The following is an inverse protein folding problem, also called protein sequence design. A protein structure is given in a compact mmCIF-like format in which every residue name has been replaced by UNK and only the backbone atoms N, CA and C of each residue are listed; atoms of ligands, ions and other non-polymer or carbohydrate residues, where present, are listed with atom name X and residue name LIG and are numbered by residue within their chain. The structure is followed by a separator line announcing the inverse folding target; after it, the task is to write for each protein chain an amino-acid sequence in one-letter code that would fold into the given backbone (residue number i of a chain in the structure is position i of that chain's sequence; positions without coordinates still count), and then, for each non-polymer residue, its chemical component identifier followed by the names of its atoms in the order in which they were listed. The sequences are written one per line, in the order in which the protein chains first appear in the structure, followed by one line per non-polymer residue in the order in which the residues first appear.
data_IF_459414044427
#
_entry.id   IF_459414044427
#
_cell.length_a   1.000
_cell.length_b   1.000
_cell.length_c   1.000
_cell.angle_alpha   90.00
_cell.angle_beta   90.00
_cell.angle_gamma   90.00
#
_symmetry.space_group_name_H-M   'P 1'
#
loop_
_entity.id
_entity.type
_entity.pdbx_description
1 polymer ?
#
# COMPACT_ATOMS: atom_id res chain seq x y z
N UNK A 1 6.69 -40.46 1.45
CA UNK A 1 6.28 -39.33 1.93
C UNK A 1 6.14 -37.98 1.53
N UNK A 2 4.96 -38.12 0.74
CA UNK A 2 4.66 -36.79 -0.57
C UNK A 2 3.95 -35.95 0.93
N UNK A 3 4.67 -34.94 1.10
CA UNK A 3 4.33 -33.41 2.00
C UNK A 3 3.54 -32.71 1.13
N UNK A 4 2.18 -32.67 1.20
CA UNK A 4 1.39 -32.15 0.26
C UNK A 4 1.77 -30.63 0.73
N UNK A 5 2.41 -29.95 -0.23
CA UNK A 5 1.68 -28.16 0.56
C UNK A 5 0.73 -28.08 0.19
N UNK A 6 -0.19 -27.91 1.34
CA UNK A 6 -1.47 -27.66 1.68
C UNK A 6 -1.39 -25.71 0.97
N UNK A 7 -1.72 -25.34 -0.14
CA UNK A 7 -2.02 -24.14 -0.92
C UNK A 7 -3.19 -23.52 -0.02
N UNK A 8 -2.57 -22.82 1.08
CA UNK A 8 -3.24 -22.07 1.64
C UNK A 8 -3.52 -20.96 0.84
N UNK A 9 -5.08 -20.51 0.91
CA UNK A 9 -5.49 -19.49 0.62
C UNK A 9 -5.20 -18.61 0.88
N UNK A 10 -4.42 -17.60 0.14
CA UNK A 10 -3.81 -16.00 0.83
C UNK A 10 -5.22 -15.32 2.09
N UNK A 11 -4.71 -15.22 3.02
CA UNK A 11 -6.29 -14.60 3.54
C UNK A 11 -6.13 -13.12 3.16
N UNK A 12 -8.01 -13.14 2.71
CA UNK A 12 -8.29 -11.67 2.55
C UNK A 12 -8.30 -10.84 3.65
N UNK A 13 -7.92 -9.47 3.30
CA UNK A 13 -7.98 -8.35 3.79
C UNK A 13 -9.05 -7.87 4.20
N UNK A 14 -9.29 -8.13 5.63
CA UNK A 14 -11.01 -7.87 6.19
C UNK A 14 -11.43 -6.35 5.65
N UNK A 15 -12.59 -6.17 5.30
CA UNK A 15 -12.71 -4.60 4.82
C UNK A 15 -14.63 -4.25 5.39
N UNK A 16 -14.86 -3.03 5.97
CA UNK A 16 -15.51 -2.94 6.92
C UNK A 16 -16.24 -1.38 6.77
N UNK A 17 -17.64 -1.27 6.15
CA UNK A 17 -17.51 -0.49 5.95
C UNK A 17 -16.95 0.80 5.01
N UNK A 18 -15.69 0.31 4.21
CA UNK A 18 -14.79 0.57 3.63
C UNK A 18 -13.25 0.87 3.45
N UNK A 19 -13.35 0.56 5.47
CA UNK A 19 -12.03 0.89 6.21
C UNK A 19 -11.94 -0.59 6.03
N UNK A 20 -10.57 -0.95 5.66
CA UNK A 20 -9.37 -2.06 6.43
C UNK A 20 -9.55 -1.50 7.80
N UNK A 21 -9.69 -3.24 8.34
CA UNK A 21 -9.55 -4.45 9.63
C UNK A 21 -8.78 -4.39 10.18
N UNK A 22 -7.36 -4.26 10.31
CA UNK A 22 -6.59 -5.27 10.54
C UNK A 22 -6.50 -6.13 11.53
N UNK A 23 -6.20 -7.63 11.37
CA UNK A 23 -6.28 -8.82 11.67
C UNK A 23 -5.27 -9.31 12.39
N UNK A 24 -4.78 -10.47 12.90
CA UNK A 24 -3.89 -11.45 13.15
C UNK A 24 -3.11 -11.75 11.99
N UNK A 25 -3.84 -12.10 10.91
CA UNK A 25 -3.39 -12.67 9.80
C UNK A 25 -3.07 -11.70 8.75
N UNK A 26 -3.50 -10.59 8.66
CA UNK A 26 -3.23 -9.27 7.87
C UNK A 26 -2.83 -7.92 8.63
N UNK A 27 -1.70 -8.03 9.54
CA UNK A 27 -1.36 -7.24 10.47
C UNK A 27 -1.02 -5.79 9.76
N UNK A 28 -1.72 -5.50 8.88
CA UNK A 28 -1.07 -4.27 8.25
C UNK A 28 -1.41 -3.17 9.48
N UNK A 29 -0.33 -1.97 9.42
CA UNK A 29 -0.18 -0.81 9.88
C UNK A 29 -0.12 0.60 9.09
N UNK A 30 -0.55 1.66 9.19
CA UNK A 30 0.06 2.58 8.20
C UNK A 30 0.17 3.57 8.63
N UNK A 31 0.40 3.34 10.50
CA UNK A 31 1.87 3.98 11.33
C UNK A 31 3.25 3.58 10.82
N UNK A 32 2.80 2.07 10.41
CA UNK A 32 4.41 1.41 10.25
C UNK A 32 4.81 1.43 9.01
N UNK A 33 3.71 2.04 7.84
CA UNK A 33 4.30 2.01 6.40
C UNK A 33 4.98 3.30 6.53
N UNK A 34 4.04 4.55 6.99
CA UNK A 34 4.73 5.95 7.71
C UNK A 34 6.39 6.14 7.93
N UNK A 35 6.51 5.37 9.08
CA UNK A 35 7.48 4.90 9.72
C UNK A 35 8.86 4.64 8.74
N UNK A 36 8.35 3.33 7.99
CA UNK A 36 8.90 2.98 6.79
C UNK A 36 9.51 3.75 5.84
N UNK A 37 8.24 4.72 5.33
CA UNK A 37 8.78 5.69 4.34
C UNK A 37 9.71 6.88 5.05
N UNK A 38 9.86 7.15 6.38
CA UNK A 38 10.49 8.42 7.31
C UNK A 38 11.81 7.67 7.05
N UNK A 39 12.16 6.36 7.86
CA UNK A 39 13.54 5.53 7.64
C UNK A 39 14.23 5.52 6.55
N UNK A 40 13.55 5.26 5.66
CA UNK A 40 14.07 5.23 4.18
C UNK A 40 14.53 6.18 3.33
N UNK A 41 13.70 7.09 4.10
CA UNK A 41 13.66 8.73 3.00
C UNK A 41 15.42 9.32 4.35
N UNK A 42 15.66 9.08 5.14
CA UNK A 42 16.72 9.11 5.99
C UNK A 42 15.90 10.54 7.19
N UNK A 43 14.78 10.45 7.23
CA UNK A 43 13.99 11.76 7.90
C UNK A 43 13.91 10.88 9.51
N UNK A 44 13.57 9.50 9.72
CA UNK A 44 13.75 9.25 10.79
C UNK A 44 14.30 7.84 11.36
N UNK A 45 15.04 7.50 13.10
CA UNK A 45 16.00 6.46 12.73
C UNK A 45 14.84 5.22 12.61
N UNK A 46 15.59 4.02 12.49
CA UNK A 46 15.15 2.34 12.48
C UNK A 46 15.47 1.87 13.94
N UNK A 47 14.45 2.84 15.14
CA UNK A 47 14.89 2.64 16.77
C UNK A 47 13.22 3.02 17.31
N UNK A 48 12.75 2.49 18.30
CA UNK A 48 11.87 2.36 18.86
C UNK A 48 11.37 1.46 19.55
N UNK A 49 10.38 1.58 20.24
CA UNK A 49 9.11 -0.08 20.73
C UNK A 49 8.58 -0.37 19.42
N UNK A 50 8.53 -1.42 19.06
CA UNK A 50 7.94 -2.22 18.63
C UNK A 50 7.27 -3.52 18.78
N UNK A 51 5.67 -3.70 17.96
CA UNK A 51 5.18 -5.29 18.74
C UNK A 51 6.09 -6.42 17.92
N UNK A 52 6.68 -7.18 18.72
CA UNK A 52 7.28 -8.30 18.46
C UNK A 52 6.49 -9.61 17.32
N UNK A 53 5.24 -9.22 16.94
CA UNK A 53 4.70 -10.33 16.21
C UNK A 53 4.53 -9.59 14.68
N UNK A 54 4.12 -7.84 14.48
CA UNK A 54 4.21 -7.31 13.81
C UNK A 54 4.48 -5.87 13.14
N UNK A 55 5.46 -5.52 14.16
CA UNK A 55 5.92 -4.88 14.02
C UNK A 55 6.08 -3.06 14.17
N UNK A 56 4.02 -3.15 14.58
CA UNK A 56 3.65 -1.45 14.51
C UNK A 56 4.28 -1.20 15.83
N UNK A 57 4.15 0.19 15.38
CA UNK A 57 4.94 1.18 17.02
C UNK A 57 4.03 0.95 17.98
N UNK A 58 4.58 0.87 19.31
CA UNK A 58 4.19 0.41 20.60
C UNK A 58 3.99 1.93 21.33
N UNK A 59 2.99 2.80 22.26
CA UNK A 59 3.05 3.46 23.34
C UNK A 59 3.92 3.15 24.13
N UNK A 60 4.91 3.24 25.02
CA UNK A 60 5.31 2.93 25.88
C UNK A 60 5.14 1.89 27.02
N UNK A 61 3.59 2.29 27.42
CA UNK A 61 2.76 1.85 28.25
C UNK A 61 1.52 0.55 27.67
N UNK A 62 1.75 0.30 26.48
CA UNK A 62 0.46 -0.29 25.87
C UNK A 62 0.61 -1.60 26.20
N UNK A 63 -0.44 -2.29 26.31
CA UNK A 63 -0.86 -3.44 27.26
C UNK A 63 -0.96 -4.61 26.54
N UNK A 64 -1.31 -4.09 24.94
CA UNK A 64 -1.71 -4.93 23.54
C UNK A 64 -1.17 -4.22 22.68
N UNK A 65 -0.68 -5.09 21.46
CA UNK A 65 -0.55 -4.15 20.11
C UNK A 65 -2.02 -3.65 19.49
N UNK A 66 -2.16 -2.75 19.21
CA UNK A 66 -3.79 -1.98 18.61
C UNK A 66 -3.82 -2.90 17.15
N UNK A 67 -2.78 -3.39 16.44
CA UNK A 67 -3.30 -3.99 14.91
C UNK A 67 -3.33 -5.56 15.16
N UNK A 68 -2.48 -5.82 15.47
CA UNK A 68 -2.69 -7.99 15.84
C UNK A 68 -2.90 -8.36 17.27
N UNK A 69 -3.92 -7.53 17.97
CA UNK A 69 -4.38 -7.84 19.36
C UNK A 69 -3.33 -8.60 20.30
N UNK A 70 -2.22 -8.79 19.67
CA UNK A 70 -1.27 -9.74 20.43
C UNK A 70 -0.93 -9.24 22.19
N UNK A 71 -1.33 -9.31 23.28
CA UNK A 71 -0.46 -9.02 24.16
C UNK A 71 0.85 -9.14 24.26
N UNK A 72 1.64 -7.69 25.05
CA UNK A 72 2.99 -7.30 24.98
C UNK A 72 3.69 -8.33 25.87
N UNK A 73 3.03 -8.71 26.80
CA UNK A 73 3.70 -10.09 27.91
C UNK A 73 3.81 -11.24 27.13
N UNK A 74 2.90 -11.46 26.55
CA UNK A 74 2.79 -12.86 25.30
C UNK A 74 4.01 -12.71 24.53
N UNK A 75 4.83 -11.65 23.86
CA UNK A 75 5.37 -11.61 22.71
C UNK A 75 6.53 -10.27 23.11
N UNK A 76 7.94 -10.70 23.14
CA UNK A 76 8.81 -9.69 23.10
C UNK A 76 8.88 -8.61 22.58
N UNK A 77 9.51 -7.59 22.60
CA UNK A 77 9.31 -6.22 22.06
C UNK A 77 10.61 -5.77 21.34
N UNK A 78 10.51 -5.32 20.07
CA UNK A 78 11.80 -5.08 19.79
C UNK A 78 11.77 -3.69 19.22
N UNK A 79 13.62 -3.33 19.37
CA UNK A 79 14.13 -2.07 19.26
C UNK A 79 14.43 -1.51 17.63
N UNK A 80 13.86 -2.75 16.63
CA UNK A 80 14.17 -2.51 15.03
C UNK A 80 13.12 -2.93 14.47
N UNK A 81 12.94 -2.36 13.10
CA UNK A 81 11.65 -3.09 12.05
C UNK A 81 12.99 -3.71 11.36
N UNK A 82 12.99 -5.19 10.79
CA UNK A 82 13.66 -6.06 10.42
C UNK A 82 13.33 -5.74 9.23
N UNK A 83 14.72 -5.86 8.40
CA UNK A 83 14.86 -5.71 6.96
C UNK A 83 13.95 -6.33 5.97
N UNK A 84 13.22 -7.48 5.85
CA UNK A 84 12.67 -8.14 5.40
C UNK A 84 11.01 -7.84 5.52
N UNK A 85 10.70 -7.23 6.90
CA UNK A 85 9.13 -6.65 6.50
C UNK A 85 9.44 -5.08 6.18
N UNK A 86 10.41 -4.40 5.95
CA UNK A 86 10.20 -3.02 5.24
C UNK A 86 10.17 -3.18 3.82
N UNK A 87 10.67 -4.17 3.39
CA UNK A 87 11.37 -4.45 1.79
C UNK A 87 9.53 -4.55 1.52
N UNK A 88 8.57 -5.97 2.60
CA UNK A 88 7.48 -6.19 1.75
C UNK A 88 6.14 -4.39 2.03
N UNK A 89 6.64 -3.92 3.06
CA UNK A 89 5.62 -2.44 2.93
C UNK A 89 6.32 -1.70 1.88
N UNK A 90 7.56 -1.28 1.78
CA UNK A 90 8.19 -0.91 0.40
C UNK A 90 7.82 -1.61 -1.02
N UNK A 91 7.79 -2.68 -1.37
CA UNK A 91 7.20 -3.06 -2.60
C UNK A 91 5.40 -2.73 -2.68
N UNK A 92 4.97 -2.86 -1.82
CA UNK A 92 3.86 -2.99 -1.32
C UNK A 92 3.04 -1.14 -2.14
N UNK A 93 4.23 -0.24 -1.63
CA UNK A 93 3.86 1.54 -1.78
C UNK A 93 4.31 1.42 -2.94
N UNK A 94 5.64 0.58 -3.37
CA UNK A 94 5.36 0.83 -4.73
C UNK A 94 4.77 0.21 -6.00
N UNK A 95 4.08 -0.57 -5.49
CA UNK A 95 2.98 -1.32 -6.54
C UNK A 95 1.56 -0.33 -6.55
N UNK A 96 1.85 0.39 -5.60
CA UNK A 96 0.39 1.44 -5.36
C UNK A 96 0.49 2.66 -5.93
N UNK A 97 1.88 2.89 -5.88
CA UNK A 97 2.44 3.63 -7.16
C UNK A 97 2.25 4.05 -8.23
N UNK A 98 2.59 2.69 -8.79
CA UNK A 98 2.79 1.92 -10.17
C UNK A 98 0.88 2.27 -10.57
N UNK A 99 0.22 1.61 -9.81
CA UNK A 99 -1.22 1.59 -10.35
C UNK A 99 -1.99 3.81 -10.40
N UNK A 100 -1.68 4.57 -9.47
CA UNK A 100 -1.27 5.84 -9.47
C UNK A 100 -0.64 6.56 -10.71
N UNK A 101 0.23 6.19 -11.07
CA UNK A 101 0.75 6.52 -12.78
C UNK A 101 0.15 6.09 -13.72
N UNK A 102 -0.30 5.12 -13.83
CA UNK A 102 -0.58 4.16 -14.57
C UNK A 102 -1.91 4.89 -15.23
N UNK A 103 -2.75 5.09 -13.92
CA UNK A 103 -4.21 5.52 -13.90
C UNK A 103 -3.74 7.05 -14.95
N UNK A 104 -2.88 8.18 -14.23
CA UNK A 104 -2.55 9.53 -14.50
C UNK A 104 -2.17 9.48 -16.25
N UNK A 105 -1.62 8.54 -16.45
CA UNK A 105 -0.66 8.32 -17.77
C UNK A 105 -1.86 8.09 -18.86
N UNK A 106 -2.65 7.23 -18.65
CA UNK A 106 -3.44 6.59 -19.22
C UNK A 106 -4.73 7.73 -19.49
N UNK A 107 -5.35 8.75 -18.56
CA UNK A 107 -5.98 9.65 -18.43
C UNK A 107 -5.55 10.96 -19.43
N UNK A 108 -4.04 11.14 -19.15
CA UNK A 108 -3.50 12.16 -20.01
C UNK A 108 -3.85 11.95 -21.60
N UNK A 109 -3.48 10.76 -21.98
CA UNK A 109 -3.38 10.02 -23.14
C UNK A 109 -4.59 10.16 -23.99
N UNK A 110 -5.74 9.85 -23.11
CA UNK A 110 -6.87 9.40 -23.54
C UNK A 110 -7.62 10.88 -23.80
N UNK A 111 -6.96 11.62 -22.82
CA UNK A 111 -8.00 13.15 -22.90
C UNK A 111 -7.13 13.88 -24.30
N UNK A 112 -5.92 13.61 -24.33
CA UNK A 112 -4.73 14.17 -25.72
C UNK A 112 -5.30 13.95 -26.36
N UNK A 113 -6.05 12.54 -27.00
CA UNK A 113 -6.25 12.00 -27.95
C UNK A 113 -8.05 12.94 -28.70
N UNK A 114 -9.06 12.78 -27.25
CA UNK A 114 -9.86 13.34 -27.63
C UNK A 114 -9.70 14.59 -28.01
N UNK A 115 -9.12 15.40 -27.73
CA UNK A 115 -8.59 16.94 -27.55
C UNK A 115 -8.47 17.02 -29.07
N UNK A 116 -7.57 16.16 -29.51
CA UNK A 116 -6.94 16.31 -30.88
C UNK A 116 -8.30 16.11 -31.93
N UNK A 117 -8.88 15.27 -31.53
CA UNK A 117 -9.86 14.97 -32.53
C UNK A 117 -11.15 16.11 -32.60
N UNK A 118 -11.33 16.79 -31.27
CA UNK A 118 -12.28 17.62 -31.25
C UNK A 118 -11.70 18.75 -31.79
N UNK A 119 -10.58 19.10 -31.93
CA UNK A 119 -9.32 20.18 -32.96
C UNK A 119 -9.86 19.91 -34.72
N UNK A 120 -9.78 18.21 -34.84
CA UNK A 120 -9.93 18.40 -36.18
C UNK A 120 -11.07 18.44 -36.39
N UNK A 121 -11.73 18.41 -36.02
CA UNK A 121 -13.69 18.37 -36.52
C UNK A 121 -14.67 19.41 -35.82
N UNK A 122 -14.18 20.46 -35.24
CA UNK A 122 -14.51 21.97 -34.76
C UNK A 122 -13.96 23.06 -35.99
N UNK A 123 -14.52 23.91 -36.57
CA UNK A 123 -14.50 25.05 -36.96
C UNK A 123 -14.54 26.22 -36.08
N UNK A 124 -13.38 26.76 -36.93
CA UNK A 124 -12.74 28.06 -36.90
C UNK A 124 -12.67 28.15 -35.28
N UNK A 125 -13.07 29.47 -34.62
CA UNK A 125 -12.50 29.97 -33.41
C UNK A 125 -13.49 28.85 -31.84
N UNK A 126 -13.99 28.29 -32.59
CA UNK A 126 -14.34 27.33 -31.44
C UNK A 126 -13.26 25.69 -30.81
N UNK A 127 -12.31 25.94 -31.55
CA UNK A 127 -11.20 25.52 -31.50
C UNK A 127 -10.53 25.55 -29.92
N UNK A 128 -10.35 27.07 -30.26
CA UNK A 128 -10.41 27.60 -28.59
C UNK A 128 -11.13 26.80 -27.34
N UNK A 129 -11.93 26.67 -27.45
CA UNK A 129 -13.15 25.20 -26.51
C UNK A 129 -12.21 24.17 -26.23
N UNK A 130 -11.58 23.09 -27.55
CA UNK A 130 -10.83 22.36 -27.59
C UNK A 130 -9.71 22.23 -26.82
N UNK A 131 -9.22 23.25 -26.76
CA UNK A 131 -7.42 23.37 -25.84
C UNK A 131 -7.62 23.49 -24.75
N UNK A 132 -8.65 24.59 -24.58
CA UNK A 132 -9.02 24.50 -23.28
C UNK A 132 -9.69 23.94 -22.36
N UNK A 133 -10.59 22.46 -22.64
CA UNK A 133 -10.95 21.55 -22.21
C UNK A 133 -9.65 20.17 -22.55
N UNK A 134 -8.64 20.81 -23.14
CA UNK A 134 -7.94 19.47 -23.23
C UNK A 134 -6.97 20.13 -21.38
N UNK A 135 -6.66 21.53 -21.40
CA UNK A 135 -5.38 21.55 -20.30
C UNK A 135 -6.56 21.41 -19.02
N UNK A 136 -7.83 21.74 -18.75
CA UNK A 136 -8.58 21.62 -17.92
C UNK A 136 -8.81 20.29 -17.44
N UNK A 137 -9.35 19.68 -18.50
CA UNK A 137 -9.92 18.06 -18.70
C UNK A 137 -8.85 17.16 -18.03
N UNK A 138 -7.95 17.53 -18.74
CA UNK A 138 -6.48 16.49 -18.71
C UNK A 138 -6.26 16.86 -17.20
N UNK A 139 -6.43 18.15 -16.34
CA UNK A 139 -6.51 18.41 -15.06
C UNK A 139 -6.78 17.91 -13.73
N UNK A 140 -7.98 18.00 -14.24
CA UNK A 140 -9.38 17.31 -13.89
C UNK A 140 -9.26 16.35 -13.48
N UNK A 141 -9.18 15.34 -14.74
CA UNK A 141 -9.05 14.07 -14.94
C UNK A 141 -8.22 13.56 -14.31
N UNK A 142 -6.86 13.70 -14.13
CA UNK A 142 -5.49 13.31 -13.73
C UNK A 142 -5.68 13.14 -12.14
N UNK A 143 -6.16 14.32 -11.47
CA UNK A 143 -6.52 15.04 -10.02
C UNK A 143 -7.93 14.02 -9.64
N UNK A 144 -8.88 13.70 -10.37
CA UNK A 144 -10.44 13.47 -9.57
C UNK A 144 -10.06 11.91 -10.09
N UNK A 145 -9.76 10.99 -11.26
CA UNK A 145 -10.11 9.46 -11.30
C UNK A 145 -8.87 8.89 -10.43
N UNK A 146 -7.42 10.02 -10.29
CA UNK A 146 -6.06 9.61 -9.91
C UNK A 146 -6.61 9.46 -8.58
N UNK A 147 -7.12 10.54 -7.90
CA UNK A 147 -7.10 10.72 -6.45
C UNK A 147 -8.16 9.69 -5.76
N UNK A 148 -9.37 9.81 -6.52
CA UNK A 148 -10.40 8.74 -5.40
C UNK A 148 -10.72 7.56 -6.10
N UNK A 149 -10.82 7.26 -7.19
CA UNK A 149 -11.40 5.96 -7.79
C UNK A 149 -10.32 4.99 -7.34
N UNK A 150 -8.92 5.32 -7.95
CA UNK A 150 -7.35 4.70 -8.51
C UNK A 150 -7.20 4.34 -7.00
N UNK A 151 -6.53 5.31 -6.33
CA UNK A 151 -6.53 5.08 -5.09
C UNK A 151 -6.91 4.26 -4.45
N UNK A 152 -8.44 4.09 -4.10
CA UNK A 152 -8.72 2.54 -3.37
C UNK A 152 -8.74 1.02 -3.80
N UNK A 153 -8.71 1.15 -5.36
CA UNK A 153 -8.21 -0.05 -5.81
C UNK A 153 -7.05 -0.26 -6.24
N UNK A 154 -5.93 0.92 -5.71
CA UNK A 154 -4.31 0.40 -5.92
C UNK A 154 -4.35 -0.31 -4.14
N UNK A 155 -4.96 0.43 -3.29
CA UNK A 155 -5.00 0.38 -1.75
C UNK A 155 -5.40 -1.17 -1.88
N UNK A 156 -6.46 -1.55 -2.01
CA UNK A 156 -6.93 -2.85 -1.66
C UNK A 156 -5.79 -3.66 -2.87
N UNK A 157 -5.35 -3.68 -3.92
CA UNK A 157 -4.37 -4.34 -4.69
C UNK A 157 -3.54 -4.42 -3.68
N UNK A 158 -2.80 -3.31 -3.26
CA UNK A 158 -1.55 -3.39 -2.21
C UNK A 158 -1.77 -4.27 -1.04
N UNK A 159 -3.01 -3.99 -0.10
CA UNK A 159 -3.11 -4.89 0.74
C UNK A 159 -3.38 -6.53 0.43
N UNK A 160 -4.14 -6.65 -0.72
CA UNK A 160 -3.89 -8.45 -1.30
C UNK A 160 -2.30 -8.76 -1.35
N UNK A 161 -1.47 -8.02 -2.37
CA UNK A 161 -0.09 -8.23 -2.45
C UNK A 161 0.48 -8.75 -0.97
N UNK A 162 0.08 -7.56 0.16
CA UNK A 162 1.09 -7.47 1.77
C UNK A 162 0.38 -8.70 2.18
N UNK A 163 -1.08 -8.87 2.35
CA UNK A 163 -1.30 -10.44 2.86
C UNK A 163 -0.59 -11.44 2.39
N UNK A 164 -0.24 -11.69 1.46
CA UNK A 164 0.40 -13.19 0.62
C UNK A 164 1.95 -12.50 1.24
N UNK A 165 2.39 -11.85 1.27
CA UNK A 165 3.62 -12.07 0.97
C UNK A 165 3.87 -11.83 3.17
N UNK A 166 2.60 -11.42 3.70
CA UNK A 166 3.22 -11.60 4.88
C UNK A 166 3.09 -12.90 5.15
N UNK A 167 1.97 -13.41 4.75
CA UNK A 167 1.57 -15.10 5.32
C UNK A 167 3.19 -15.87 4.70
N UNK A 168 3.93 -15.74 3.88
CA UNK A 168 5.03 -16.07 3.08
C UNK A 168 6.30 -15.86 4.39
N UNK A 169 6.22 -14.70 4.63
CA UNK A 169 7.29 -13.97 5.66
C UNK A 169 7.54 -14.66 7.21
N UNK A 170 5.74 -14.78 7.61
CA UNK A 170 5.42 -15.39 9.06
C UNK A 170 5.17 -16.82 9.16
N UNK A 171 5.74 -17.61 7.72
CA UNK A 171 6.17 -19.24 7.69
C UNK A 171 7.26 -19.24 7.80
N UNK A 172 8.31 -18.27 7.21
CA UNK A 172 9.51 -18.32 7.41
C UNK A 172 10.30 -17.90 8.75
N UNK A 173 10.00 -17.34 9.33
CA UNK A 173 9.87 -16.63 10.31
C UNK A 173 9.44 -17.95 11.46
N UNK A 174 8.61 -18.87 11.69
CA UNK A 174 8.15 -19.57 12.50
C UNK A 174 9.19 -20.80 12.42
N UNK A 175 9.53 -21.09 11.03
CA UNK A 175 10.95 -21.93 11.03
C UNK A 175 11.90 -21.34 10.79
N UNK A 176 12.65 -20.58 11.41
CA UNK A 176 13.76 -19.97 12.42
C UNK A 176 14.42 -19.77 10.76
N UNK A 177 14.11 -19.62 9.87
CA UNK A 177 14.73 -19.49 8.36
C UNK A 177 15.01 -17.38 8.26
N UNK A 178 14.65 -16.67 9.11
CA UNK A 178 14.81 -15.34 8.69
C UNK A 178 16.07 -14.94 10.58
N UNK A 179 16.99 -14.91 9.69
CA UNK A 179 17.60 -13.82 10.66
C UNK A 179 17.17 -12.69 11.34
N UNK A 180 16.73 -12.29 12.40
CA UNK A 180 16.12 -11.24 12.82
C UNK A 180 17.29 -9.82 12.50
N UNK A 181 18.06 -9.99 12.14
CA UNK A 181 19.34 -8.77 12.58
C UNK A 181 19.16 -7.60 11.22
#
# INVERSE_FOLDING_TARGET
MTTQLEDTVPAEPTIVDGEFVPTRDVPFSTALDELIAQVRAGEAPNLGRFCGYCCTPLASTAPSCPTCKTKIVDLPTREKISRPLAEIYTEKRKREGRWVHSAAWGGLILGTLISIGLILVLPGWTKVFAIIFMILGSYLNATYIGNYRVQERAFRSGLRFFAARWQKYSAERERGALDDD
#
